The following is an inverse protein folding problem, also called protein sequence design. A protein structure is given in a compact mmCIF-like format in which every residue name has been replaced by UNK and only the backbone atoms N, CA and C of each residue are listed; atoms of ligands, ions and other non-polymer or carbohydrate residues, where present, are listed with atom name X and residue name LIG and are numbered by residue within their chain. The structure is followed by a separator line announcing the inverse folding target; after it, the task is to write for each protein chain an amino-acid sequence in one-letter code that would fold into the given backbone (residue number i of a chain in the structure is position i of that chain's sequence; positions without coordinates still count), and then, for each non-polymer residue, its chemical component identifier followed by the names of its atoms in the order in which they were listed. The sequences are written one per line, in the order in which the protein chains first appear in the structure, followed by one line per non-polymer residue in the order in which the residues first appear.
data_IF_205856180793
#
_entry.id   IF_205856180793
#
_cell.length_a   1.000
_cell.length_b   1.000
_cell.length_c   1.000
_cell.angle_alpha   90.00
_cell.angle_beta   90.00
_cell.angle_gamma   90.00
#
_symmetry.space_group_name_H-M   'P 1'
#
loop_
_entity.id
_entity.type
_entity.pdbx_description
1 polymer ?
#
# COMPACT_ATOMS: atom_id res chain seq x y z
N UNK A 1 78.28 8.58 7.25
CA UNK A 1 76.99 7.88 7.96
C UNK A 1 75.68 8.97 7.71
N UNK A 2 75.13 9.10 6.90
CA UNK A 2 73.71 9.74 7.09
C UNK A 2 72.68 8.98 6.80
N UNK A 3 71.68 8.95 7.80
CA UNK A 3 70.92 8.33 8.09
C UNK A 3 69.52 8.36 7.53
N UNK A 4 69.36 8.85 5.98
CA UNK A 4 67.85 9.29 5.35
C UNK A 4 66.65 8.81 6.14
N UNK A 5 66.34 9.59 6.35
CA UNK A 5 64.30 9.15 7.18
C UNK A 5 63.59 9.62 5.86
N UNK A 6 62.98 8.21 5.25
CA UNK A 6 62.02 7.99 4.88
C UNK A 6 60.84 8.66 4.99
N UNK A 7 60.32 9.52 4.92
CA UNK A 7 58.62 9.66 5.58
C UNK A 7 57.68 9.60 4.76
N UNK A 8 57.33 8.08 4.99
CA UNK A 8 55.66 7.76 4.19
C UNK A 8 54.86 8.42 4.98
N UNK A 9 54.06 9.04 3.64
CA UNK A 9 52.43 9.51 3.65
C UNK A 9 52.16 8.56 3.37
N UNK A 10 51.15 8.16 4.17
CA UNK A 10 50.43 7.51 4.22
C UNK A 10 48.98 8.26 4.18
N UNK A 11 48.52 8.32 2.65
CA UNK A 11 47.26 8.90 2.70
C UNK A 11 46.08 7.93 2.93
N UNK A 12 45.80 8.28 4.25
CA UNK A 12 44.08 7.79 4.61
C UNK A 12 43.18 8.52 3.65
N UNK A 13 42.72 7.66 2.29
CA UNK A 13 41.62 7.81 1.93
C UNK A 13 40.36 7.68 2.62
N UNK A 14 39.85 8.29 3.76
CA UNK A 14 38.18 8.42 3.84
C UNK A 14 37.22 8.09 2.92
N UNK A 15 37.53 6.95 2.62
CA UNK A 15 35.77 6.77 1.58
C UNK A 15 34.96 7.87 2.40
N UNK A 16 34.52 8.92 1.81
CA UNK A 16 33.12 9.24 2.19
C UNK A 16 32.16 8.89 1.07
N UNK A 17 31.91 7.81 1.26
CA UNK A 17 30.58 7.62 0.26
C UNK A 17 29.89 8.97 0.01
N UNK A 18 29.86 9.75 -1.11
CA UNK A 18 29.03 10.50 -1.19
C UNK A 18 27.33 10.23 -1.01
N UNK A 19 26.68 11.03 -0.15
CA UNK A 19 25.09 11.08 0.00
C UNK A 19 24.79 11.01 -0.78
N UNK A 20 23.86 10.22 -2.06
CA UNK A 20 22.75 9.73 -3.13
C UNK A 20 21.80 10.81 -2.54
N UNK A 21 21.53 11.54 -3.72
CA UNK A 21 20.41 11.98 -4.17
C UNK A 21 19.20 11.41 -3.89
N UNK A 22 18.03 11.82 -3.60
CA UNK A 22 16.86 10.72 -4.06
C UNK A 22 16.39 10.77 -5.08
N UNK A 23 17.30 11.74 -5.90
CA UNK A 23 16.71 11.39 -7.81
C UNK A 23 17.77 10.44 -8.09
N UNK A 24 19.12 10.24 -7.76
CA UNK A 24 19.74 8.93 -8.22
C UNK A 24 19.68 8.02 -7.52
N UNK A 25 18.55 7.64 -6.46
CA UNK A 25 18.56 6.50 -5.81
C UNK A 25 16.82 6.36 -6.72
N UNK A 26 16.28 7.30 -7.10
CA UNK A 26 14.82 6.38 -7.76
C UNK A 26 15.38 6.03 -9.49
N UNK A 27 16.30 6.51 -10.02
CA UNK A 27 16.83 6.25 -11.46
C UNK A 27 17.38 4.67 -11.40
N UNK A 28 17.87 4.18 -10.13
CA UNK A 28 18.32 2.90 -9.92
C UNK A 28 17.02 2.43 -9.76
N UNK A 29 16.17 2.65 -8.79
CA UNK A 29 15.11 1.50 -8.36
C UNK A 29 14.15 1.36 -9.45
N UNK A 30 13.93 2.61 -10.77
CA UNK A 30 13.44 2.11 -11.65
C UNK A 30 14.46 1.00 -12.77
N UNK A 31 15.28 0.60 -12.81
CA UNK A 31 15.56 -0.79 -13.35
C UNK A 31 15.35 -1.90 -12.86
N UNK A 32 14.41 -1.76 -11.76
CA UNK A 32 13.82 -2.69 -11.25
C UNK A 32 12.54 -2.95 -11.69
N UNK A 33 11.76 -1.71 -12.12
CA UNK A 33 10.79 -1.66 -12.51
C UNK A 33 10.45 -3.10 -13.51
N UNK A 34 8.84 -3.50 -13.68
CA UNK A 34 8.61 -4.57 -14.16
C UNK A 34 7.37 -4.06 -15.05
N UNK A 35 8.03 -4.37 -16.87
CA UNK A 35 6.59 -3.62 -18.21
C UNK A 35 5.81 -4.69 -17.55
N UNK A 36 3.99 -3.76 -18.13
CA UNK A 36 3.15 -4.31 -18.16
C UNK A 36 2.40 -5.35 -19.10
N UNK A 37 2.03 -6.07 -18.35
CA UNK A 37 2.01 -7.42 -19.50
C UNK A 37 0.77 -6.78 -20.25
N UNK A 38 1.22 -6.86 -21.81
CA UNK A 38 -0.23 -6.67 -22.52
C UNK A 38 -1.35 -7.21 -22.16
N UNK A 39 -2.68 -6.29 -21.57
CA UNK A 39 -3.35 -6.73 -21.15
C UNK A 39 -4.35 -7.55 -21.93
N UNK A 40 -5.46 -8.48 -21.20
CA UNK A 40 -5.98 -10.08 -21.65
C UNK A 40 -7.40 -9.45 -21.47
N UNK A 41 -8.32 -10.51 -22.57
CA UNK A 41 -9.60 -10.30 -21.95
C UNK A 41 -9.96 -10.46 -20.65
N UNK A 42 -10.75 -10.33 -19.62
CA UNK A 42 -10.79 -9.74 -18.38
C UNK A 42 -9.93 -8.60 -17.23
N UNK A 43 -9.14 -8.41 -18.07
CA UNK A 43 -7.72 -7.58 -17.62
C UNK A 43 -8.74 -6.01 -17.81
N UNK A 44 -8.18 -5.42 -16.49
CA UNK A 44 -8.60 -3.63 -16.59
C UNK A 44 -8.52 -3.08 -17.40
N UNK A 45 -6.75 -3.38 -18.01
CA UNK A 45 -6.31 -2.24 -19.09
C UNK A 45 -7.01 -2.83 -20.58
N UNK A 46 -7.42 -3.97 -20.62
CA UNK A 46 -7.92 -4.41 -21.65
C UNK A 46 -9.32 -3.38 -21.69
N UNK A 47 -10.19 -3.65 -20.68
CA UNK A 47 -11.19 -2.79 -20.49
C UNK A 47 -11.23 -1.19 -20.62
N UNK A 48 -10.62 -1.01 -19.71
CA UNK A 48 -10.28 0.32 -19.40
C UNK A 48 -9.09 1.35 -20.05
N UNK A 49 -9.26 2.36 -20.70
CA UNK A 49 -8.14 2.90 -21.37
C UNK A 49 -7.54 4.17 -20.12
N UNK A 50 -6.52 3.94 -19.51
CA UNK A 50 -5.87 4.84 -18.91
C UNK A 50 -4.86 5.21 -18.93
N UNK A 51 -4.64 6.84 -19.06
CA UNK A 51 -3.67 7.83 -19.11
C UNK A 51 -2.35 7.77 -18.07
N UNK A 52 -2.61 6.83 -17.55
CA UNK A 52 -1.86 7.48 -15.97
C UNK A 52 -1.74 8.66 -15.33
N UNK A 53 -0.59 9.15 -14.71
CA UNK A 53 -0.26 10.01 -14.01
C UNK A 53 0.96 10.34 -13.82
N UNK A 54 1.76 11.39 -14.28
CA UNK A 54 3.12 11.36 -13.85
C UNK A 54 3.30 12.22 -12.54
N UNK A 55 4.54 12.54 -12.51
CA UNK A 55 4.98 13.09 -11.10
C UNK A 55 4.63 14.42 -10.91
N UNK A 56 4.75 15.49 -12.46
CA UNK A 56 4.32 16.65 -12.17
C UNK A 56 3.21 16.56 -12.46
N UNK A 57 1.93 15.83 -13.11
CA UNK A 57 0.42 15.97 -12.78
C UNK A 57 0.40 15.66 -11.67
N UNK A 58 0.92 14.54 -10.83
CA UNK A 58 0.40 14.50 -9.43
C UNK A 58 0.87 15.41 -8.36
N UNK A 59 1.76 16.23 -8.42
CA UNK A 59 2.53 17.49 -8.16
C UNK A 59 1.30 18.52 -8.14
N UNK A 60 0.92 18.51 -9.12
CA UNK A 60 0.02 19.59 -9.70
C UNK A 60 -1.47 19.47 -8.62
N UNK A 61 -1.62 17.91 -8.51
CA UNK A 61 -3.25 17.49 -7.96
C UNK A 61 -3.50 18.21 -6.37
N UNK A 62 -2.31 18.65 -5.57
CA UNK A 62 -2.39 19.31 -4.50
C UNK A 62 -3.00 17.96 -3.66
N UNK A 63 -2.39 17.33 -3.63
CA UNK A 63 -2.68 15.78 -2.93
C UNK A 63 -2.85 15.66 -1.18
N UNK A 64 -3.21 15.07 -0.37
CA UNK A 64 -3.38 15.24 0.82
C UNK A 64 -2.21 14.76 1.39
N UNK A 65 -1.38 15.77 2.65
CA UNK A 65 -0.12 15.69 2.98
C UNK A 65 -0.27 16.04 4.58
N UNK A 66 0.72 15.24 5.19
CA UNK A 66 0.53 15.63 6.62
C UNK A 66 0.82 16.76 6.89
N UNK A 67 -0.01 17.16 8.19
CA UNK A 67 0.31 18.31 9.16
C UNK A 67 0.89 18.28 9.96
N UNK A 68 0.86 19.57 10.79
CA UNK A 68 1.38 19.29 12.24
C UNK A 68 0.39 18.93 13.40
N UNK A 69 -1.14 18.53 12.91
CA UNK A 69 -1.75 17.88 13.17
C UNK A 69 -2.24 16.96 12.82
N UNK A 70 -2.18 16.58 11.28
CA UNK A 70 -2.89 15.38 10.99
C UNK A 70 -1.52 14.89 9.91
N UNK A 71 -1.66 13.83 11.12
CA UNK A 71 0.04 12.42 11.07
C UNK A 71 -0.55 11.49 11.29
N UNK A 72 -1.87 10.84 11.45
CA UNK A 72 -2.28 9.21 11.91
C UNK A 72 -2.97 9.13 10.63
N UNK A 73 -2.51 7.82 10.24
CA UNK A 73 -3.65 6.44 9.33
C UNK A 73 -4.07 6.05 10.54
N UNK A 74 -5.26 6.09 10.23
CA UNK A 74 -6.15 5.06 11.12
C UNK A 74 -7.30 4.12 10.48
N UNK A 75 -6.88 2.91 11.24
CA UNK A 75 -7.67 1.56 10.81
C UNK A 75 -8.83 1.47 11.13
N UNK A 76 -10.15 1.54 10.54
CA UNK A 76 -12.04 1.25 11.42
C UNK A 76 -12.22 0.36 10.88
N UNK A 77 -11.87 -1.03 12.05
CA UNK A 77 -12.86 -2.31 11.53
C UNK A 77 -14.09 -2.22 11.97
N UNK A 78 -14.89 -2.27 11.02
CA UNK A 78 -16.35 -2.56 10.90
C UNK A 78 -16.83 -3.99 10.38
N UNK A 79 -17.57 -4.65 11.53
CA UNK A 79 -18.12 -5.98 10.94
C UNK A 79 -18.10 -6.89 12.75
N UNK A 80 -17.54 -8.18 12.26
CA UNK A 80 -17.29 -9.39 12.88
C UNK A 80 -16.42 -10.03 12.65
N UNK A 81 -15.28 -10.03 13.29
CA UNK A 81 -13.47 -10.64 12.56
C UNK A 81 -13.33 -11.68 14.32
N UNK A 82 -13.06 -13.22 13.33
CA UNK A 82 -12.22 -14.01 13.94
C UNK A 82 -11.23 -13.58 14.59
N UNK A 83 -10.39 -14.28 15.81
CA UNK A 83 -8.87 -13.95 16.01
C UNK A 83 -8.05 -13.80 15.20
N UNK A 84 -8.13 -14.62 14.02
CA UNK A 84 -7.10 -14.83 13.29
C UNK A 84 -7.75 -13.53 12.19
N UNK A 85 -8.31 -13.08 11.70
CA UNK A 85 -8.82 -11.75 11.15
C UNK A 85 -8.28 -10.31 11.86
N UNK A 86 -8.82 -10.88 12.88
CA UNK A 86 -8.00 -9.46 13.80
C UNK A 86 -6.74 -9.35 14.33
N UNK A 87 -6.19 -10.53 13.96
CA UNK A 87 -4.60 -10.50 14.10
C UNK A 87 -4.11 -10.08 12.73
N UNK A 88 -4.74 -10.14 11.12
CA UNK A 88 -4.55 -10.01 10.02
C UNK A 88 -4.57 -8.45 9.83
N UNK A 89 -5.76 -8.03 10.56
CA UNK A 89 -5.80 -6.46 10.67
C UNK A 89 -4.68 -5.53 11.70
N UNK A 90 -4.26 -6.40 12.40
CA UNK A 90 -3.06 -5.56 13.50
C UNK A 90 -1.57 -5.13 12.31
N UNK A 91 -1.66 -6.95 11.93
CA UNK A 91 -0.32 -6.81 10.67
C UNK A 91 -0.89 -6.06 9.63
N UNK A 92 -1.91 -5.94 9.10
CA UNK A 92 -2.57 -4.30 8.26
C UNK A 92 -1.55 -3.32 8.62
N UNK A 93 -2.33 -2.34 10.16
CA UNK A 93 -1.49 -1.70 10.28
C UNK A 93 -0.05 -1.54 10.37
N UNK A 94 0.77 -2.53 10.79
CA UNK A 94 2.44 -2.63 11.00
C UNK A 94 2.57 -2.65 9.66
N UNK A 95 2.36 -3.17 8.48
CA UNK A 95 2.53 -2.76 7.19
C UNK A 95 2.00 -1.63 7.24
N UNK A 96 0.95 -0.76 6.77
CA UNK A 96 1.19 0.62 6.71
C UNK A 96 1.68 1.10 7.07
N UNK A 97 1.98 1.53 8.24
CA UNK A 97 3.18 2.18 9.17
C UNK A 97 4.35 2.26 8.36
N UNK A 98 5.02 1.09 7.52
CA UNK A 98 6.26 0.82 7.19
C UNK A 98 5.89 1.96 5.77
N UNK A 99 4.80 1.30 5.26
CA UNK A 99 4.52 1.23 3.41
C UNK A 99 4.62 3.17 3.69
N UNK A 100 3.74 3.29 4.02
CA UNK A 100 3.62 5.06 4.41
C UNK A 100 4.34 5.91 4.81
N UNK A 101 5.48 5.09 6.08
CA UNK A 101 6.44 6.13 6.94
C UNK A 101 5.57 6.92 7.57
N UNK A 102 4.26 6.33 8.12
CA UNK A 102 3.49 7.05 9.41
C UNK A 102 2.84 6.18 9.66
N UNK A 103 3.01 6.82 11.06
CA UNK A 103 1.95 5.84 12.19
C UNK A 103 0.51 5.60 12.28
N UNK A 104 0.95 4.42 12.05
CA UNK A 104 -0.51 3.75 11.95
C UNK A 104 -1.01 3.27 13.04
N UNK A 105 -2.61 3.54 13.56
CA UNK A 105 -2.78 2.91 14.72
C UNK A 105 -4.28 1.92 14.36
N UNK A 106 -5.02 0.93 15.20
CA UNK A 106 -6.21 0.67 15.38
C UNK A 106 -7.30 0.90 16.10
N UNK A 107 -8.23 1.70 15.29
CA UNK A 107 -9.88 2.32 16.21
C UNK A 107 -10.78 0.80 16.74
N UNK A 108 -11.08 1.21 17.58
CA UNK A 108 -11.95 0.54 18.48
C UNK A 108 -13.40 -0.13 17.09
N UNK A 109 -13.33 -1.61 17.37
CA UNK A 109 -14.07 -2.37 16.63
C UNK A 109 -15.76 -2.03 16.59
N UNK A 110 -16.49 -1.42 15.16
CA UNK A 110 -17.80 -0.87 15.25
C UNK A 110 -18.17 -2.21 14.55
N UNK A 111 -19.70 -2.56 14.82
CA UNK A 111 -20.33 -3.13 14.30
C UNK A 111 -21.14 -2.75 13.05
N UNK A 112 -21.50 -4.05 12.32
CA UNK A 112 -21.93 -3.77 10.35
C UNK A 112 -23.03 -3.25 11.19
N UNK A 113 -23.98 -3.58 12.23
CA UNK A 113 -25.49 -2.53 12.33
C UNK A 113 -25.90 -1.18 12.13
N UNK A 114 -24.55 -0.87 12.37
CA UNK A 114 -24.38 0.92 11.94
C UNK A 114 -25.11 1.44 10.65
N UNK A 115 -24.88 0.21 9.60
CA UNK A 115 -24.85 0.47 8.78
C UNK A 115 -26.71 0.44 7.68
N UNK A 116 -27.57 1.12 7.41
CA UNK A 116 -29.11 0.73 7.77
C UNK A 116 -29.25 -0.32 6.71
N UNK A 117 -30.64 -0.86 6.63
CA UNK A 117 -31.00 -1.49 5.64
C UNK A 117 -30.92 -1.06 4.09
N UNK A 118 -31.48 -0.10 3.91
CA UNK A 118 -31.34 0.86 2.81
C UNK A 118 -30.35 1.25 1.99
N UNK A 119 -29.03 0.69 3.29
CA UNK A 119 -27.62 0.52 2.53
C UNK A 119 -27.10 -0.72 2.46
N UNK A 120 -27.90 -1.57 2.49
CA UNK A 120 -27.55 -2.87 2.19
C UNK A 120 -28.04 -3.47 0.99
N UNK A 121 -27.57 -4.86 0.58
CA UNK A 121 -28.09 -5.74 0.07
C UNK A 121 -28.08 -7.12 0.08
N UNK A 122 -28.50 -8.27 -0.09
CA UNK A 122 -28.44 -9.73 0.32
C UNK A 122 -27.88 -9.98 -1.17
N UNK A 123 -27.02 -10.73 -1.16
CA UNK A 123 -26.53 -11.21 -2.63
C UNK A 123 -27.76 -12.51 -2.85
N UNK A 124 -27.63 -12.60 -3.80
CA UNK A 124 -27.89 -14.38 -4.54
C UNK A 124 -27.34 -15.28 -3.67
N UNK A 125 -26.55 -15.91 -3.51
CA UNK A 125 -25.85 -16.80 -2.49
C UNK A 125 -26.17 -16.41 -1.07
N UNK A 126 -27.03 -15.43 -0.86
CA UNK A 126 -26.68 -15.23 0.61
C UNK A 126 -26.00 -14.15 1.38
N UNK A 127 -25.86 -13.72 2.35
CA UNK A 127 -25.06 -12.97 3.04
C UNK A 127 -25.16 -11.31 2.56
N UNK A 128 -24.99 -10.66 3.84
CA UNK A 128 -25.26 -9.46 3.38
C UNK A 128 -23.74 -8.46 2.94
N UNK A 129 -23.87 -7.54 1.83
CA UNK A 129 -23.05 -6.85 1.03
C UNK A 129 -23.97 -4.80 1.47
N UNK A 130 -22.30 -4.65 1.77
CA UNK A 130 -22.87 -3.32 2.12
C UNK A 130 -22.55 -2.17 1.14
N UNK A 131 -22.97 -0.84 1.40
CA UNK A 131 -22.87 -0.42 0.26
C UNK A 131 -21.34 0.71 0.34
N UNK A 132 -20.33 0.48 -0.36
CA UNK A 132 -18.98 1.34 -0.07
C UNK A 132 -19.35 2.78 0.24
N UNK A 133 -19.92 3.39 -0.48
CA UNK A 133 -19.95 4.88 -0.17
C UNK A 133 -20.79 4.98 0.87
N UNK A 134 -21.44 4.25 1.68
CA UNK A 134 -22.27 5.04 2.59
C UNK A 134 -21.42 4.96 3.66
N UNK A 135 -20.24 3.94 3.87
CA UNK A 135 -19.03 4.08 4.71
C UNK A 135 -18.39 5.03 4.75
N UNK A 136 -18.01 5.40 3.47
CA UNK A 136 -16.87 6.48 3.63
C UNK A 136 -18.03 7.50 3.75
N UNK A 137 -18.99 8.27 3.50
CA UNK A 137 -19.81 9.30 3.40
C UNK A 137 -20.68 9.78 5.00
N UNK A 138 -21.17 8.48 5.30
CA UNK A 138 -21.86 8.32 6.85
C UNK A 138 -21.26 8.09 8.00
N UNK A 139 -20.20 7.25 7.59
CA UNK A 139 -19.84 6.62 8.80
C UNK A 139 -18.50 7.31 8.94
N UNK A 140 -17.14 7.18 7.92
CA UNK A 140 -16.24 7.60 8.38
C UNK A 140 -16.08 9.35 8.24
N UNK A 141 -16.61 9.82 7.20
CA UNK A 141 -16.66 11.64 7.29
C UNK A 141 -16.85 12.42 8.96
N UNK A 142 -18.05 11.58 8.84
CA UNK A 142 -18.63 12.20 10.33
C UNK A 142 -17.63 12.41 11.76
N UNK A 143 -16.76 10.89 11.53
CA UNK A 143 -16.12 10.77 12.84
C UNK A 143 -14.83 10.72 12.35
N UNK A 144 -14.32 11.17 11.71
CA UNK A 144 -12.58 11.46 11.17
C UNK A 144 -12.01 12.13 12.88
N UNK A 145 -10.72 10.96 13.40
CA UNK A 145 -10.08 12.01 14.18
C UNK A 145 -9.44 13.31 13.64
N UNK A 146 -9.44 14.09 14.33
CA UNK A 146 -8.69 15.47 14.42
C UNK A 146 -7.39 15.11 14.04
N UNK A 147 -6.66 13.92 14.51
CA UNK A 147 -5.09 14.35 14.02
C UNK A 147 -4.97 12.92 12.86
N UNK A 148 -6.32 12.51 12.63
CA UNK A 148 -6.10 11.86 11.37
C UNK A 148 -5.21 12.47 9.90
N UNK A 149 -4.35 11.75 9.71
CA UNK A 149 -3.92 12.03 8.02
C UNK A 149 -5.01 11.79 7.11
N UNK A 150 -5.21 10.23 7.37
CA UNK A 150 -6.54 9.69 6.54
C UNK A 150 -7.00 8.06 7.36
N UNK A 151 -8.46 7.74 6.74
CA UNK A 151 -8.98 6.73 7.76
C UNK A 151 -9.49 5.38 6.80
N UNK A 152 -8.67 4.57 6.78
CA UNK A 152 -8.99 3.42 6.04
C UNK A 152 -10.03 2.19 6.99
N UNK A 153 -11.18 2.23 6.29
CA UNK A 153 -12.02 1.31 6.81
C UNK A 153 -11.79 -0.09 6.46
N UNK A 154 -11.85 -1.47 7.25
CA UNK A 154 -10.97 -3.20 7.05
C UNK A 154 -13.14 -3.27 7.08
N UNK A 155 -13.61 -4.25 6.92
CA UNK A 155 -14.85 -4.47 7.08
C UNK A 155 -14.71 -6.68 6.50
N UNK A 156 -15.50 -7.24 7.18
CA UNK A 156 -15.99 -8.38 7.55
C UNK A 156 -16.59 -8.81 6.33
N UNK A 157 -17.84 -7.84 6.08
CA UNK A 157 -18.60 -8.07 5.18
C UNK A 157 -18.24 -7.65 4.00
N UNK A 158 -19.24 -8.00 2.64
CA UNK A 158 -18.69 -7.99 1.39
C UNK A 158 -18.93 -6.65 0.90
N UNK A 159 -18.77 -6.08 -0.07
CA UNK A 159 -18.85 -4.78 -0.75
C UNK A 159 -19.53 -4.37 -1.92
N UNK A 160 -20.19 -3.49 -2.76
CA UNK A 160 -20.60 -2.95 -3.53
C UNK A 160 -20.66 -1.53 -3.64
N UNK A 161 -20.13 -0.71 -4.89
CA UNK A 161 -20.06 0.97 -5.31
C UNK A 161 -21.36 1.64 -5.64
N UNK A 162 -22.48 0.31 -6.16
CA UNK A 162 -22.93 0.95 -6.89
C UNK A 162 -23.99 0.00 -7.54
N UNK A 163 -25.70 -0.05 -7.56
CA UNK A 163 -26.44 -1.24 -7.36
C UNK A 163 -26.52 -1.58 -8.87
N UNK A 164 -25.45 -1.00 -10.21
CA UNK A 164 -25.53 -2.34 -11.16
C UNK A 164 -24.02 -2.68 -11.16
N UNK A 165 -23.08 -2.50 -10.35
CA UNK A 165 -21.95 -3.25 -10.14
C UNK A 165 -22.02 -4.80 -8.96
N UNK A 166 -21.23 -5.73 -9.13
CA UNK A 166 -21.41 -7.26 -8.78
C UNK A 166 -20.61 -6.44 -7.26
N UNK A 167 -19.56 -6.44 -7.06
CA UNK A 167 -18.91 -6.26 -5.92
C UNK A 167 -17.29 -5.20 -6.11
N UNK A 168 -16.89 -4.70 -4.96
CA UNK A 168 -15.62 -4.19 -5.31
C UNK A 168 -14.63 -4.96 -3.79
N UNK A 169 -13.64 -4.77 -4.23
CA UNK A 169 -12.78 -5.20 -3.11
C UNK A 169 -12.04 -3.88 -2.02
N UNK A 170 -12.47 -2.98 -2.56
CA UNK A 170 -11.81 -1.50 -1.53
C UNK A 170 -12.60 -0.26 -2.51
N UNK A 171 -12.60 0.51 -1.61
CA UNK A 171 -13.16 1.73 -2.29
C UNK A 171 -12.53 3.06 -1.50
N UNK A 172 -12.19 4.19 -1.80
CA UNK A 172 -11.47 5.28 -1.60
C UNK A 172 -11.76 6.58 -1.81
N UNK A 173 -12.24 7.54 -1.28
CA UNK A 173 -12.19 9.08 -1.45
C UNK A 173 -10.59 9.35 -1.95
N UNK A 174 -10.61 10.28 -3.36
CA UNK A 174 -9.52 10.53 -3.11
C UNK A 174 -9.52 12.21 -2.60
N UNK A 175 -10.18 12.52 -1.54
CA UNK A 175 -10.45 14.46 -1.26
C UNK A 175 -10.25 13.77 -0.04
N UNK A 176 -11.86 13.27 0.40
CA UNK A 176 -12.24 13.02 1.90
C UNK A 176 -11.54 12.32 2.87
N UNK A 177 -10.47 11.86 2.30
CA UNK A 177 -9.55 10.92 3.42
C UNK A 177 -9.85 10.16 3.93
N UNK A 178 -10.92 9.18 3.03
CA UNK A 178 -11.20 7.97 3.90
C UNK A 178 -11.65 7.08 2.44
N UNK A 179 -11.45 5.52 3.14
CA UNK A 179 -11.80 4.97 2.21
C UNK A 179 -12.47 3.33 2.94
N UNK A 180 -12.61 2.66 2.20
CA UNK A 180 -12.94 1.02 2.94
C UNK A 180 -12.30 -0.23 2.14
N UNK A 181 -11.49 -1.06 2.66
CA UNK A 181 -11.48 -2.64 2.46
C UNK A 181 -12.24 -3.64 3.00
N UNK A 182 -12.34 -5.01 1.90
CA UNK A 182 -13.24 -5.88 2.25
C UNK A 182 -12.37 -6.91 2.39
N UNK A 183 -12.23 -7.76 3.58
CA UNK A 183 -11.55 -9.10 3.81
C UNK A 183 -12.43 -10.15 3.17
N UNK A 184 -13.44 -9.85 2.96
CA UNK A 184 -14.78 -10.95 3.02
C UNK A 184 -14.16 -12.06 2.03
N UNK A 185 -13.58 -11.59 0.51
CA UNK A 185 -12.77 -12.31 -0.65
C UNK A 185 -11.90 -12.97 -0.35
N UNK A 186 -10.94 -12.81 0.66
CA UNK A 186 -9.67 -13.30 0.85
C UNK A 186 -9.53 -13.87 1.58
N UNK A 187 -10.25 -15.53 1.92
CA UNK A 187 -10.41 -16.28 2.42
C UNK A 187 -11.16 -17.01 1.71
N UNK A 188 -10.47 -18.03 0.47
CA UNK A 188 -11.24 -19.33 0.08
C UNK A 188 -12.29 -19.49 1.29
N UNK A 189 -13.66 -19.41 1.56
CA UNK A 189 -14.50 -20.48 2.47
C UNK A 189 -14.03 -19.71 3.96
N UNK A 190 -12.87 -20.21 4.53
CA UNK A 190 -12.85 -19.27 5.63
C UNK A 190 -11.24 -19.56 5.84
N UNK A 191 -10.79 -18.64 6.72
CA UNK A 191 -8.86 -18.61 6.76
C UNK A 191 -8.91 -19.29 8.23
N UNK A 192 -7.47 -19.93 7.60
CA UNK A 192 -6.81 -21.08 8.60
C UNK A 192 -5.22 -20.63 8.32
N UNK A 193 -4.60 -21.78 8.72
CA UNK A 193 -3.23 -21.74 8.65
C UNK A 193 -2.39 -21.83 7.42
N UNK A 194 -3.08 -22.04 6.31
CA UNK A 194 -2.49 -22.39 4.71
C UNK A 194 -2.61 -21.15 3.98
N UNK A 195 -3.64 -20.27 4.46
CA UNK A 195 -3.98 -19.47 3.46
C UNK A 195 -4.16 -17.97 4.23
N UNK A 196 -3.75 -18.15 5.42
CA UNK A 196 -3.13 -16.99 6.48
C UNK A 196 -2.33 -15.82 5.57
N UNK A 197 -1.14 -16.35 4.77
CA UNK A 197 -0.28 -15.42 4.16
C UNK A 197 -0.64 -14.62 3.02
N UNK A 198 -1.64 -15.49 2.12
CA UNK A 198 -2.22 -15.06 0.72
C UNK A 198 -3.75 -13.81 1.15
N UNK A 199 -4.00 -14.33 2.33
CA UNK A 199 -4.99 -13.43 3.06
C UNK A 199 -4.60 -11.80 3.41
N UNK A 200 -3.27 -11.97 4.15
CA UNK A 200 -2.70 -11.12 4.49
C UNK A 200 -2.49 -10.10 3.52
N UNK A 201 -1.43 -10.75 2.21
CA UNK A 201 -1.28 -10.49 1.14
C UNK A 201 -2.56 -9.57 0.39
N UNK A 202 -3.36 -10.20 0.32
CA UNK A 202 -4.53 -9.15 -0.93
C UNK A 202 -5.25 -8.03 0.47
N UNK A 203 -5.04 -8.06 1.53
CA UNK A 203 -5.55 -6.99 2.44
C UNK A 203 -4.90 -5.78 2.64
N UNK A 204 -2.96 -6.21 2.68
CA UNK A 204 -2.71 -5.32 2.87
C UNK A 204 -1.82 -4.51 1.40
N UNK A 205 -2.31 -5.35 -0.05
CA UNK A 205 -2.86 -4.98 -1.32
C UNK A 205 -3.68 -3.99 -1.76
N UNK A 206 -4.76 -4.55 -1.31
CA UNK A 206 -5.88 -3.45 -1.84
C UNK A 206 -5.67 -2.86 -0.39
N UNK A 207 -5.29 -2.10 0.51
CA UNK A 207 -5.24 -1.39 2.11
C UNK A 207 -4.11 -0.09 1.38
N UNK A 208 -3.18 -0.82 1.09
CA UNK A 208 -2.22 0.34 0.51
C UNK A 208 -2.82 1.00 -0.66
N UNK A 209 -3.30 0.21 -1.70
CA UNK A 209 -3.73 0.64 -3.05
C UNK A 209 -5.02 1.69 -2.83
N UNK A 210 -6.16 1.79 -1.93
CA UNK A 210 -7.06 2.19 -1.60
C UNK A 210 -6.44 3.56 -0.92
N UNK A 211 -5.49 3.51 0.29
CA UNK A 211 -4.87 4.69 0.53
C UNK A 211 -4.24 5.42 -0.27
N UNK A 212 -3.24 4.91 -0.91
CA UNK A 212 -2.88 5.81 -2.41
C UNK A 212 -3.49 6.23 -2.84
N UNK A 213 -4.78 6.27 -3.64
CA UNK A 213 -5.72 7.02 -3.96
C UNK A 213 -6.29 8.02 -2.96
N UNK A 214 -6.33 8.06 -1.52
CA UNK A 214 -6.14 9.15 -0.48
C UNK A 214 -5.37 10.37 -0.41
N UNK A 215 -4.26 9.90 -1.14
CA UNK A 215 -2.70 10.43 -1.60
C UNK A 215 -3.01 11.21 -2.82
N UNK A 216 -4.38 11.05 -3.54
CA UNK A 216 -3.99 11.39 -5.30
C UNK A 216 -3.69 10.48 -6.15
N UNK A 217 -3.06 9.43 -5.68
CA UNK A 217 -2.68 8.58 -6.85
C UNK A 217 -3.63 8.37 -8.16
N UNK A 218 -3.61 8.14 -9.05
CA UNK A 218 -4.17 7.47 -10.10
C UNK A 218 -3.89 6.10 -10.09
N UNK A 219 -4.96 5.04 -10.73
CA UNK A 219 -3.86 3.87 -11.21
C UNK A 219 -2.59 4.07 -12.37
N UNK A 220 -1.57 3.56 -11.49
CA UNK A 220 -0.58 2.95 -12.74
C UNK A 220 -1.02 2.35 -13.69
N UNK A 221 -0.05 2.88 -14.91
CA UNK A 221 0.30 2.54 -16.00
C UNK A 221 1.76 2.43 -16.53
N UNK A 222 2.51 2.71 -15.98
CA UNK A 222 3.83 3.05 -15.77
C UNK A 222 4.54 1.76 -16.00
N UNK A 223 3.76 0.71 -14.94
CA UNK A 223 4.83 -0.33 -14.56
C UNK A 223 3.95 -1.49 -13.31
N UNK A 224 4.59 -2.55 -13.71
CA UNK A 224 3.85 -3.62 -12.62
C UNK A 224 3.88 -2.72 -11.42
N UNK A 225 2.81 -2.43 -10.49
CA UNK A 225 2.85 -1.40 -9.34
C UNK A 225 1.70 -1.97 -8.51
N UNK A 226 1.99 -1.96 -7.51
CA UNK A 226 0.15 -1.94 -5.93
C UNK A 226 -0.65 -1.12 -6.50
N UNK A 227 -0.59 0.07 -7.45
CA UNK A 227 -1.75 1.28 -8.07
C UNK A 227 -2.15 0.50 -9.38
N UNK A 228 -1.47 -0.42 -9.98
CA UNK A 228 -2.52 -0.71 -11.04
C UNK A 228 -4.34 -0.47 -10.83
N UNK A 229 -4.83 -0.56 -11.65
CA UNK A 229 -6.14 -0.58 -11.78
C UNK A 229 -6.03 -2.51 -11.92
N UNK A 230 -6.81 -3.10 -11.25
CA UNK A 230 -7.18 -4.49 -11.15
C UNK A 230 -9.13 -4.93 -11.13
N UNK A 231 -9.27 -5.95 -11.87
CA UNK A 231 -10.68 -6.18 -12.33
C UNK A 231 -10.89 -7.57 -11.39
N UNK A 232 -9.60 -8.46 -11.48
CA UNK A 232 -10.34 -9.85 -10.74
C UNK A 232 -9.20 -9.98 -9.58
N UNK A 233 -9.39 -10.79 -8.50
CA UNK A 233 -8.64 -11.39 -7.68
C UNK A 233 -7.20 -11.66 -8.10
N UNK A 234 -7.42 -12.61 -9.63
CA UNK A 234 -6.56 -13.30 -10.07
C UNK A 234 -5.54 -12.13 -10.71
N UNK A 235 -5.54 -11.21 -11.11
CA UNK A 235 -5.25 -10.27 -11.88
C UNK A 235 -4.63 -9.29 -10.60
N UNK A 236 -5.23 -9.53 -9.45
CA UNK A 236 -4.36 -8.48 -8.44
C UNK A 236 -3.34 -9.70 -7.65
N UNK A 237 -3.45 -10.88 -7.64
CA UNK A 237 -2.29 -11.84 -7.29
C UNK A 237 -1.30 -11.84 -8.17
N UNK A 238 -1.49 -11.89 -9.57
CA UNK A 238 -0.68 -11.41 -10.45
C UNK A 238 0.80 -10.44 -10.22
N UNK A 239 0.19 -9.40 -9.59
CA UNK A 239 0.90 -7.99 -9.24
C UNK A 239 1.87 -8.14 -7.83
N UNK A 240 3.11 -7.83 -7.05
CA UNK A 240 3.31 -7.50 -6.09
C UNK A 240 2.95 -6.18 -5.25
N UNK A 241 3.46 -6.31 -4.18
CA UNK A 241 3.23 -5.02 -3.21
C UNK A 241 3.83 -4.23 -3.79
N UNK A 242 4.70 -3.74 -4.56
CA UNK A 242 5.38 -2.94 -4.73
C UNK A 242 4.86 -1.38 -5.66
N UNK A 243 5.41 -0.71 -5.18
CA UNK A 243 5.34 0.82 -6.01
C UNK A 243 5.89 0.74 -7.18
N UNK A 244 5.77 0.73 -8.22
CA UNK A 244 7.34 1.44 -9.63
C UNK A 244 7.48 2.54 -8.61
N UNK A 245 8.39 2.97 -9.63
CA UNK A 245 9.57 4.17 -9.29
C UNK A 245 8.78 4.92 -9.44
N UNK A 246 8.42 5.63 -10.46
CA UNK A 246 6.97 6.81 -10.24
C UNK A 246 6.13 6.75 -9.46
N UNK A 247 5.25 6.14 -9.36
CA UNK A 247 4.45 5.82 -7.88
C UNK A 247 4.91 6.44 -6.34
N UNK A 248 6.16 5.73 -6.10
CA UNK A 248 7.17 5.62 -5.05
C UNK A 248 7.86 7.04 -4.85
N UNK A 249 8.30 7.59 -6.11
CA UNK A 249 8.74 9.09 -6.29
C UNK A 249 7.31 9.93 -5.78
N UNK A 250 6.39 9.84 -6.52
CA UNK A 250 4.96 10.39 -5.84
C UNK A 250 4.84 10.65 -4.00
N UNK A 251 4.97 9.67 -3.63
CA UNK A 251 4.60 9.37 -2.52
C UNK A 251 5.76 9.84 -1.67
N UNK A 252 6.98 9.83 -1.95
CA UNK A 252 8.11 10.15 -1.18
C UNK A 252 8.07 11.54 -1.35
N UNK A 253 7.94 12.22 -2.53
CA UNK A 253 7.63 13.45 -2.35
C UNK A 253 6.54 13.93 -1.49
N UNK A 254 5.46 13.24 -1.67
CA UNK A 254 4.64 13.91 -0.46
C UNK A 254 4.96 13.62 0.80
N UNK A 255 5.08 12.50 1.08
CA UNK A 255 4.74 11.86 2.85
C UNK A 255 6.84 11.96 3.12
N UNK A 256 7.65 12.19 2.30
CA UNK A 256 8.71 12.91 3.03
C UNK A 256 9.84 11.21 3.98
N UNK A 257 9.13 10.34 3.44
CA UNK A 257 10.36 8.69 4.46
C UNK A 257 11.64 8.83 2.86
N UNK A 258 12.21 8.02 3.97
CA UNK A 258 13.82 7.58 3.46
C UNK A 258 13.29 6.13 2.83
N UNK A 259 13.52 6.46 1.46
CA UNK A 259 13.62 4.89 0.54
C UNK A 259 14.34 4.23 1.17
N UNK A 260 15.61 4.22 2.37
CA UNK A 260 16.40 2.94 2.98
C UNK A 260 15.83 1.97 4.21
N UNK A 261 15.21 3.13 4.96
CA UNK A 261 14.39 2.79 5.79
C UNK A 261 13.42 2.34 5.62
N UNK A 262 12.64 2.60 5.29
CA UNK A 262 11.50 2.12 4.24
C UNK A 262 11.45 0.46 3.56
N UNK A 263 11.90 0.49 2.75
CA UNK A 263 12.97 -0.87 1.91
C UNK A 263 13.52 -1.70 3.16
N UNK A 264 14.39 -1.42 3.95
CA UNK A 264 14.62 -2.38 4.99
C UNK A 264 13.05 -2.97 5.76
N UNK A 265 12.40 -2.20 6.18
CA UNK A 265 11.19 -2.68 7.09
C UNK A 265 10.34 -3.12 6.55
N UNK A 266 10.23 -2.86 5.33
CA UNK A 266 9.52 -3.70 4.37
C UNK A 266 10.24 -5.30 4.08
N UNK A 267 11.45 -5.26 3.75
CA UNK A 267 12.07 -6.50 3.73
C UNK A 267 11.77 -7.78 4.67
N UNK A 268 12.18 -6.98 6.06
CA UNK A 268 11.73 -7.47 7.43
C UNK A 268 10.41 -7.79 7.61
N UNK A 269 9.70 -7.13 7.32
CA UNK A 269 8.19 -7.31 7.64
C UNK A 269 7.75 -8.74 6.53
N UNK A 270 7.94 -8.45 5.28
CA UNK A 270 7.64 -9.73 3.76
C UNK A 270 8.29 -11.23 4.62
N UNK A 271 9.13 -11.08 5.35
CA UNK A 271 10.52 -12.06 5.62
C UNK A 271 9.42 -13.30 6.78
N UNK A 272 9.39 -11.91 7.69
CA UNK A 272 7.98 -12.37 8.86
C UNK A 272 6.72 -13.28 8.38
N UNK A 273 6.51 -12.59 7.67
CA UNK A 273 4.88 -13.24 7.07
C UNK A 273 5.18 -13.60 5.94
N UNK A 274 6.20 -13.96 5.54
CA UNK A 274 6.13 -15.55 4.32
C UNK A 274 5.93 -15.11 2.80
N UNK A 275 6.19 -13.87 2.63
CA UNK A 275 5.13 -13.04 1.62
C UNK A 275 6.57 -12.91 0.68
N UNK A 276 7.34 -14.15 0.49
CA UNK A 276 8.26 -14.55 -0.76
C UNK A 276 8.64 -13.48 -2.03
N UNK A 277 7.31 -13.45 -2.61
CA UNK A 277 7.80 -12.62 -3.80
C UNK A 277 7.64 -11.02 -3.55
N UNK A 278 7.62 -10.34 -2.36
CA UNK A 278 7.12 -9.55 -1.67
C UNK A 278 9.01 -9.12 -1.70
N UNK A 279 9.53 -10.27 -0.48
CA UNK A 279 10.99 -10.21 0.20
C UNK A 279 11.75 -10.17 -1.66
N UNK A 280 11.70 -10.91 -1.93
CA UNK A 280 12.47 -10.72 -3.05
C UNK A 280 12.73 -9.39 -3.80
N UNK A 281 11.45 -9.15 -4.20
CA UNK A 281 11.52 -7.65 -5.24
C UNK A 281 12.07 -6.30 -4.22
N UNK A 282 11.51 -6.19 -3.23
CA UNK A 282 12.16 -5.61 -2.42
C UNK A 282 13.51 -5.51 -1.94
N UNK A 283 14.34 -6.55 -2.00
CA UNK A 283 15.56 -7.09 -1.80
C UNK A 283 16.76 -6.79 -3.06
N UNK A 284 15.83 -6.63 -4.04
CA UNK A 284 16.25 -6.33 -5.22
C UNK A 284 16.70 -4.26 -5.49
N UNK A 285 15.63 -3.82 -4.58
CA UNK A 285 15.35 -2.63 -4.51
C UNK A 285 16.38 -1.80 -3.61
N UNK A 286 16.57 -2.66 -2.59
CA UNK A 286 17.23 -2.47 -1.30
C UNK A 286 18.81 -2.47 -2.08
N UNK A 287 19.23 -3.70 -2.87
CA UNK A 287 20.45 -3.74 -3.48
C UNK A 287 21.11 -2.57 -4.02
N UNK A 288 20.17 -1.97 -4.79
CA UNK A 288 20.80 -0.81 -5.38
C UNK A 288 21.04 0.74 -4.78
N UNK A 289 19.93 0.82 -3.66
CA UNK A 289 20.26 1.90 -2.33
C UNK A 289 21.33 1.22 -1.27
N UNK A 290 21.53 0.33 -1.37
CA UNK A 290 22.69 0.29 -0.44
C UNK A 290 23.53 -1.68 -0.32
N UNK A 291 24.62 -1.67 -1.36
CA UNK A 291 25.18 -2.66 -1.37
C UNK A 291 25.06 -3.33 -0.54
N UNK A 292 25.61 -3.28 0.95
CA UNK A 292 26.22 -3.87 1.96
C UNK A 292 25.32 -4.70 2.71
N UNK A 293 24.10 -4.40 1.82
CA UNK A 293 22.62 -4.95 2.61
C UNK A 293 22.36 -5.90 1.37
N UNK A 294 23.21 -6.55 0.49
CA UNK A 294 22.43 -7.33 -0.23
C UNK A 294 22.94 -8.79 -0.07
N UNK A 295 23.80 -9.25 0.61
CA UNK A 295 24.19 -10.60 1.08
C UNK A 295 23.43 -11.24 1.97
N UNK A 296 22.51 -10.95 2.77
CA UNK A 296 21.92 -11.37 4.06
C UNK A 296 20.63 -11.60 3.64
#
# INVERSE_FOLDING_TARGET
MRRTICLLLLTLFSCVRAVETNDEIIDQIEENDQELPVPKPGDWLYKYKEKGQTVEQYIQTNPVKPTNIRTVLYLQPIGSFSNNQKQIIDYTADYLTVFFGMKTKVLPLQSAEMIPASSRRVRENGGDQLLAPYILDSVLVPHLPEDALVVMAVTSNDLYPAPSWNYVFGLASYKKRVGVSSIYRYADKQLNKANYPQCLERLIKTSSHEIGHMFSLTHCTNAVCVMNGVNSLQESDLAPNRLCSECLQKLQWNLKFSYESRFLALRAFFKKHKLTRDYEIVSKDICLTNEDECEN
#
